data_IF_576470031657
#
_entry.id   IF_576470031657
#
_cell.length_a   1.000
_cell.length_b   1.000
_cell.length_c   1.000
_cell.angle_alpha   90.00
_cell.angle_beta   90.00
_cell.angle_gamma   90.00
#
_symmetry.space_group_name_H-M   'P 1'
#
loop_
_entity.id
_entity.type
_entity.pdbx_description
1 polymer ?
#
# COMPACT_ATOMS: atom_id res chain seq x y z
N UNK A 1 13.60 -54.48 -24.13
CA UNK A 1 12.45 -53.45 -23.21
C UNK A 1 13.09 -52.04 -22.92
N UNK A 2 12.52 -51.41 -23.44
CA UNK A 2 12.74 -49.71 -22.86
C UNK A 2 12.08 -49.37 -21.26
N UNK A 3 12.43 -48.82 -20.65
CA UNK A 3 11.45 -47.86 -19.79
C UNK A 3 12.61 -47.13 -18.77
N UNK A 4 12.51 -45.93 -18.52
CA UNK A 4 11.14 -45.11 -18.36
C UNK A 4 12.26 -43.87 -18.03
N UNK A 5 12.07 -42.77 -18.89
CA UNK A 5 11.91 -41.43 -18.91
C UNK A 5 10.94 -41.04 -17.89
N UNK A 6 11.85 -39.87 -16.31
CA UNK A 6 10.63 -38.99 -16.50
C UNK A 6 11.04 -37.65 -16.25
N UNK A 7 10.67 -37.12 -17.51
CA UNK A 7 10.98 -35.20 -17.19
C UNK A 7 9.70 -35.13 -16.36
N UNK A 8 9.73 -33.94 -15.54
CA UNK A 8 8.70 -33.22 -15.17
C UNK A 8 9.20 -32.54 -13.98
N UNK A 9 9.26 -31.14 -14.97
CA UNK A 9 9.39 -29.83 -14.21
C UNK A 9 8.60 -29.33 -13.17
N UNK A 10 8.71 -28.07 -12.61
CA UNK A 10 7.90 -27.27 -12.44
C UNK A 10 8.48 -25.65 -13.06
N UNK A 11 8.19 -24.87 -14.27
CA UNK A 11 8.45 -23.82 -14.10
C UNK A 11 7.91 -22.65 -13.70
N UNK A 12 8.39 -21.75 -13.57
CA UNK A 12 8.30 -20.44 -12.66
C UNK A 12 8.13 -19.72 -11.92
N UNK A 13 9.50 -19.65 -11.43
CA UNK A 13 9.95 -18.35 -10.27
C UNK A 13 10.48 -17.23 -10.91
N UNK A 14 10.03 -16.72 -12.14
CA UNK A 14 10.63 -15.22 -12.18
C UNK A 14 10.61 -14.27 -10.60
N UNK A 15 11.63 -13.52 -10.52
CA UNK A 15 11.63 -12.84 -9.78
C UNK A 15 10.58 -11.65 -10.09
N UNK A 16 9.58 -11.02 -9.46
CA UNK A 16 8.84 -10.03 -9.48
C UNK A 16 9.86 -9.14 -10.03
N UNK A 17 9.76 -8.67 -11.36
CA UNK A 17 10.59 -7.71 -12.06
C UNK A 17 9.41 -5.89 -11.51
N UNK A 18 9.68 -5.76 -10.11
CA UNK A 18 8.98 -5.06 -9.93
C UNK A 18 10.14 -3.90 -10.61
N UNK A 19 9.92 -3.35 -11.92
CA UNK A 19 9.74 -1.74 -12.38
C UNK A 19 9.46 -1.10 -11.62
N UNK A 20 10.12 -0.61 -11.01
CA UNK A 20 10.28 0.55 -10.09
C UNK A 20 10.63 1.30 -11.10
N UNK A 21 9.68 1.97 -11.91
CA UNK A 21 9.86 3.05 -12.47
C UNK A 21 10.25 4.31 -12.11
N UNK A 22 11.36 5.25 -11.95
CA UNK A 22 11.74 5.95 -10.98
C UNK A 22 10.56 6.87 -10.92
N UNK A 23 9.63 6.84 -9.83
CA UNK A 23 8.75 7.79 -8.88
C UNK A 23 9.41 8.76 -8.50
N UNK A 24 9.24 9.98 -8.83
CA UNK A 24 9.65 12.00 -8.07
C UNK A 24 8.89 10.91 -6.55
N UNK A 25 10.20 11.08 -5.62
CA UNK A 25 9.99 11.31 -4.14
C UNK A 25 8.52 11.49 -3.85
N UNK A 26 8.36 13.09 -4.04
CA UNK A 26 6.87 13.75 -3.95
C UNK A 26 5.82 12.76 -4.31
N UNK A 27 6.00 11.82 -5.63
CA UNK A 27 4.70 11.00 -5.78
C UNK A 27 4.24 10.17 -4.84
N UNK A 28 5.43 9.15 -4.43
CA UNK A 28 6.01 8.09 -3.45
C UNK A 28 5.53 8.67 -2.16
N UNK A 29 6.02 9.38 -1.35
CA UNK A 29 5.31 10.39 -0.35
C UNK A 29 3.62 10.68 -0.31
N UNK A 30 3.10 11.16 -1.59
CA UNK A 30 1.82 11.69 -1.50
C UNK A 30 1.21 10.37 -1.19
N UNK A 31 0.99 9.30 -2.03
CA UNK A 31 0.81 7.54 -2.23
C UNK A 31 0.74 7.14 -0.55
N UNK A 32 2.52 6.70 0.13
CA UNK A 32 2.21 6.46 1.14
C UNK A 32 1.69 7.15 2.37
N UNK A 33 1.41 8.56 2.23
CA UNK A 33 0.48 9.20 3.46
C UNK A 33 -1.10 8.69 2.59
N UNK A 34 -1.18 8.88 1.73
CA UNK A 34 -2.63 8.14 1.27
C UNK A 34 -2.83 7.28 1.73
N UNK A 35 -2.52 6.36 2.17
CA UNK A 35 -2.48 4.78 2.54
C UNK A 35 -2.59 4.96 3.83
N UNK A 36 -1.48 5.60 4.52
CA UNK A 36 -1.38 5.48 6.23
C UNK A 36 -3.00 6.34 6.10
N UNK A 37 -3.43 7.56 6.04
CA UNK A 37 -5.02 7.72 5.99
C UNK A 37 -5.78 6.40 6.24
N UNK A 38 -5.81 5.91 4.62
CA UNK A 38 -7.04 4.97 4.37
C UNK A 38 -7.11 4.05 5.77
N UNK A 39 -5.43 3.43 5.79
CA UNK A 39 -5.71 2.41 6.83
C UNK A 39 -5.73 2.78 8.62
N UNK A 40 -5.61 3.98 8.56
CA UNK A 40 -5.48 4.39 9.85
C UNK A 40 -7.48 4.42 10.27
N UNK A 41 -8.13 5.21 9.25
CA UNK A 41 -9.51 5.11 9.02
C UNK A 41 -9.97 3.75 9.10
N UNK A 42 -9.66 2.69 8.53
CA UNK A 42 -10.15 1.37 8.63
C UNK A 42 -9.99 0.94 9.83
N UNK A 43 -8.90 1.11 10.45
CA UNK A 43 -8.50 0.74 11.77
C UNK A 43 -9.50 1.32 12.75
N UNK A 44 -9.93 2.39 12.68
CA UNK A 44 -10.60 3.36 13.26
C UNK A 44 -12.45 2.97 12.75
N UNK A 45 -12.30 2.11 11.80
CA UNK A 45 -14.18 2.08 11.89
C UNK A 45 -14.60 3.33 11.57
N UNK A 46 -13.65 4.28 10.41
CA UNK A 46 -14.40 5.81 9.87
C UNK A 46 -14.15 6.66 10.94
N UNK A 47 -14.13 6.32 12.48
CA UNK A 47 -13.79 7.49 13.36
C UNK A 47 -12.65 8.27 13.51
N UNK A 48 -12.66 9.45 12.22
CA UNK A 48 -11.71 10.67 12.32
C UNK A 48 -10.70 10.90 13.28
N UNK A 49 -11.49 11.14 14.34
CA UNK A 49 -10.81 11.77 15.84
C UNK A 49 -10.14 10.25 15.90
N UNK A 50 -10.44 8.78 16.35
CA UNK A 50 -9.94 7.71 16.66
C UNK A 50 -8.68 7.36 15.53
N UNK A 51 -9.44 7.08 14.03
CA UNK A 51 -7.60 7.65 13.14
C UNK A 51 -6.88 8.87 13.50
N UNK A 52 -6.81 10.04 13.75
CA UNK A 52 -6.02 11.43 14.16
C UNK A 52 -5.38 10.92 15.19
N UNK A 53 -5.50 9.84 16.32
CA UNK A 53 -4.86 9.62 17.22
C UNK A 53 -4.06 8.21 17.34
N UNK A 54 -4.02 7.86 15.91
CA UNK A 54 -3.52 6.55 15.36
C UNK A 54 -2.45 6.85 14.83
N UNK A 55 -2.66 7.98 13.89
CA UNK A 55 -1.54 9.04 13.06
C UNK A 55 -0.97 9.62 14.09
N UNK A 56 -0.98 9.65 15.36
CA UNK A 56 -0.36 10.94 16.25
C UNK A 56 -0.84 12.08 15.74
N UNK A 57 -1.44 12.66 14.96
CA UNK A 57 -2.06 13.99 14.54
C UNK A 57 -3.21 14.61 14.78
N UNK A 58 -3.62 16.32 15.24
CA UNK A 58 -4.62 16.74 15.13
C UNK A 58 -5.61 16.14 14.38
N UNK A 59 -6.96 16.15 15.08
CA UNK A 59 -8.33 15.93 14.07
C UNK A 59 -8.12 17.06 12.76
N UNK A 60 -7.95 18.42 13.10
CA UNK A 60 -7.70 18.85 11.83
C UNK A 60 -6.06 18.93 10.64
N UNK A 61 -5.63 18.43 11.59
CA UNK A 61 -4.36 18.10 9.96
C UNK A 61 -4.92 16.77 9.40
N UNK A 62 -5.43 16.05 10.05
CA UNK A 62 -5.91 14.66 9.37
C UNK A 62 -6.98 15.18 8.19
N UNK A 63 -8.33 16.25 8.82
CA UNK A 63 -9.32 16.60 7.71
C UNK A 63 -8.75 17.82 6.55
N UNK A 64 -7.19 17.93 6.80
CA UNK A 64 -6.55 18.72 6.01
C UNK A 64 -5.94 17.93 4.94
N UNK A 65 -5.06 16.95 5.19
CA UNK A 65 -4.60 16.03 4.70
C UNK A 65 -5.88 15.07 3.72
N UNK A 66 -7.00 14.41 4.42
CA UNK A 66 -7.96 13.51 3.82
C UNK A 66 -8.50 14.66 2.61
N UNK A 67 -8.77 16.20 2.90
CA UNK A 67 -8.86 17.30 1.84
C UNK A 67 -8.06 17.00 0.59
N UNK A 68 -6.95 17.35 0.81
CA UNK A 68 -5.65 17.28 0.41
C UNK A 68 -5.43 16.13 -0.89
N UNK A 69 -6.02 14.88 -0.36
CA UNK A 69 -5.70 13.87 -0.94
C UNK A 69 -7.47 13.11 -1.67
N UNK A 70 -8.20 14.24 -1.54
CA UNK A 70 -9.40 13.96 -1.93
C UNK A 70 -10.22 12.50 -1.13
N UNK A 71 -10.12 12.53 -0.24
CA UNK A 71 -10.73 11.55 0.54
C UNK A 71 -12.09 11.97 1.68
N UNK A 72 -12.41 12.90 1.64
CA UNK A 72 -13.13 13.63 2.44
C UNK A 72 -13.99 15.11 1.59
#
# INVERSE_FOLDING_TARGET
>A
VPSSARASTPPASGPPATSASVRSLDADRRETERRALVSALAHAQNNRTRAARLLDVSRRTLYNKLKEHGLA
#
